data_IF_367098743188
#
_entry.id   IF_367098743188
#
_cell.length_a   1.000
_cell.length_b   1.000
_cell.length_c   1.000
_cell.angle_alpha   90.00
_cell.angle_beta   90.00
_cell.angle_gamma   90.00
#
_symmetry.space_group_name_H-M   'P 1'
#
loop_
_entity.id
_entity.type
_entity.pdbx_description
1 polymer ?
#
# COMPACT_ATOMS: atom_id res chain seq x y z
N UNK A 1 -1.73 1.14 19.09
CA UNK A 1 -3.18 1.51 18.46
C UNK A 1 -3.19 2.30 16.83
N UNK A 2 -3.53 1.42 15.60
CA UNK A 2 -2.91 2.50 14.59
C UNK A 2 -4.54 2.60 14.04
N UNK A 3 -4.43 4.26 13.33
CA UNK A 3 -5.67 4.62 13.17
C UNK A 3 -5.78 4.63 11.84
N UNK A 4 -6.99 4.21 10.58
CA UNK A 4 -6.96 4.18 9.40
C UNK A 4 -7.74 5.48 9.20
N UNK A 5 -7.20 5.87 8.24
CA UNK A 5 -8.19 7.44 7.60
C UNK A 5 -8.41 7.05 6.23
N UNK A 6 -9.80 6.95 5.66
CA UNK A 6 -9.63 6.02 4.31
C UNK A 6 -9.94 7.91 3.58
N UNK A 7 -9.55 7.28 2.46
CA UNK A 7 -8.46 7.97 1.22
C UNK A 7 -9.95 7.85 0.01
N UNK A 8 -10.85 8.88 0.15
CA UNK A 8 -12.07 8.44 -0.91
C UNK A 8 -12.29 9.64 -1.91
N UNK A 9 -11.89 10.79 -1.01
CA UNK A 9 -11.98 11.93 -2.29
C UNK A 9 -10.69 12.29 -2.67
N UNK A 10 -10.56 13.52 -3.72
CA UNK A 10 -9.25 14.10 -4.12
C UNK A 10 -9.15 15.39 -3.19
N UNK A 11 -9.99 15.80 -2.55
CA UNK A 11 -9.26 16.30 -1.19
C UNK A 11 -8.81 15.76 0.04
N UNK A 12 -8.90 14.11 0.03
CA UNK A 12 -8.26 13.97 1.40
C UNK A 12 -6.80 13.00 0.31
N UNK A 13 -6.66 13.02 -1.20
CA UNK A 13 -5.64 12.74 -1.62
C UNK A 13 -4.85 13.82 -1.33
N UNK A 14 -5.17 14.87 -1.55
CA UNK A 14 -4.47 16.37 -1.70
C UNK A 14 -3.74 17.05 -0.01
N UNK A 15 -4.31 16.34 0.75
CA UNK A 15 -4.06 16.45 1.99
C UNK A 15 -3.47 15.72 2.89
N UNK A 16 -3.38 14.17 2.15
CA UNK A 16 -2.67 13.36 2.47
C UNK A 16 -1.28 13.45 1.99
N UNK A 17 -1.15 13.89 0.83
CA UNK A 17 0.59 14.44 -0.08
C UNK A 17 0.59 15.85 0.70
N UNK A 18 -0.11 16.73 1.14
CA UNK A 18 0.05 18.07 1.85
C UNK A 18 1.07 17.88 3.27
N UNK A 19 0.28 16.61 4.02
CA UNK A 19 0.31 16.39 5.39
C UNK A 19 2.23 15.60 5.62
N UNK A 20 2.21 14.87 4.24
CA UNK A 20 3.47 13.64 4.18
C UNK A 20 4.73 14.52 3.40
N UNK A 21 4.49 16.23 2.65
CA UNK A 21 5.80 16.53 1.99
C UNK A 21 5.74 15.56 0.67
N UNK A 22 4.57 15.33 0.19
CA UNK A 22 4.20 14.30 -1.15
C UNK A 22 5.75 13.14 -0.95
N UNK A 23 5.49 12.57 0.35
CA UNK A 23 6.43 11.58 0.43
C UNK A 23 8.10 11.89 -0.29
N UNK A 24 8.41 13.08 -0.45
CA UNK A 24 9.73 13.58 -0.52
C UNK A 24 10.47 13.12 0.49
N UNK A 25 11.83 12.28 0.14
CA UNK A 25 12.74 11.85 1.27
C UNK A 25 12.40 11.22 2.05
N UNK A 26 11.28 9.69 1.33
CA UNK A 26 11.13 8.90 2.33
C UNK A 26 10.98 7.58 1.37
N UNK A 27 11.60 6.12 2.05
CA UNK A 27 11.57 4.78 1.70
C UNK A 27 10.70 4.01 1.84
N UNK A 28 10.14 3.13 0.56
CA UNK A 28 9.39 2.23 0.67
C UNK A 28 10.26 0.97 1.17
N UNK A 29 9.92 0.81 2.76
CA UNK A 29 10.32 -0.35 3.61
C UNK A 29 9.85 -1.63 3.50
N UNK A 30 8.58 -1.70 3.05
CA UNK A 30 7.83 -3.30 2.98
C UNK A 30 6.84 -2.64 2.08
N UNK A 31 6.16 -4.30 0.98
CA UNK A 31 5.28 -4.04 0.14
C UNK A 31 4.68 -5.63 0.92
N UNK A 32 3.13 -5.30 1.08
CA UNK A 32 2.72 -6.75 1.27
C UNK A 32 1.25 -6.96 0.28
N UNK A 33 1.23 -8.10 -0.52
CA UNK A 33 -0.20 -8.15 -1.30
C UNK A 33 -0.61 -9.33 -1.18
N UNK A 34 -2.00 -9.45 -1.00
CA UNK A 34 -3.02 -10.05 -0.60
C UNK A 34 -3.89 -10.68 -1.94
N UNK A 35 -3.85 -11.45 -2.92
CA UNK A 35 -4.93 -11.62 -3.87
C UNK A 35 -6.29 -12.06 -3.36
N UNK A 36 -6.27 -12.48 -2.07
CA UNK A 36 -7.49 -13.31 -1.53
C UNK A 36 -7.71 -14.24 -2.40
N UNK A 37 -7.25 -14.89 -3.07
CA UNK A 37 -7.47 -16.44 -3.99
C UNK A 37 -6.90 -17.31 -2.67
N UNK A 38 -7.85 -18.64 -2.11
CA UNK A 38 -7.31 -19.33 -2.06
C UNK A 38 -7.67 -21.11 -2.47
N UNK A 39 -7.42 -21.95 -1.45
CA UNK A 39 -7.82 -23.19 -1.97
C UNK A 39 -8.80 -24.01 -0.88
N UNK A 40 -9.85 -24.45 -1.18
CA UNK A 40 -10.11 -24.73 0.49
C UNK A 40 -9.95 -26.46 0.39
N UNK A 41 -11.00 -26.52 1.74
CA UNK A 41 -10.52 -28.10 2.04
C UNK A 41 -10.61 -29.60 1.39
N UNK A 42 -11.45 -29.11 0.54
CA UNK A 42 -12.24 -29.75 -0.47
C UNK A 42 -11.26 -29.54 -2.07
N UNK A 43 -10.06 -28.97 -1.79
CA UNK A 43 -9.25 -28.72 -3.05
C UNK A 43 -9.46 -27.92 -3.80
N UNK A 44 -10.75 -27.52 -3.88
CA UNK A 44 -11.70 -26.54 -4.87
C UNK A 44 -10.37 -24.73 -4.79
N UNK A 45 -10.57 -24.43 -5.50
CA UNK A 45 -9.51 -23.26 -5.77
C UNK A 45 -10.43 -21.96 -6.17
N UNK A 46 -10.27 -21.03 -5.08
CA UNK A 46 -10.79 -19.60 -5.60
C UNK A 46 -10.32 -18.50 -5.40
N UNK A 47 -10.99 -17.99 -6.45
CA UNK A 47 -10.24 -16.38 -6.89
C UNK A 47 -10.53 -15.33 -5.56
N UNK A 48 -11.68 -15.35 -4.27
CA UNK A 48 -12.19 -14.08 -3.82
C UNK A 48 -12.78 -13.16 -4.68
N UNK A 49 -13.06 -12.14 -3.98
CA UNK A 49 -13.85 -10.71 -4.72
C UNK A 49 -13.27 -9.72 -4.49
N UNK A 50 -12.73 -8.65 -5.73
CA UNK A 50 -12.36 -7.65 -5.56
C UNK A 50 -11.67 -7.22 -4.15
N UNK A 51 -12.67 -6.88 -3.51
CA UNK A 51 -12.28 -6.35 -1.89
C UNK A 51 -10.94 -7.40 -1.44
N UNK A 52 -11.12 -8.94 -1.58
CA UNK A 52 -10.27 -9.19 -0.70
C UNK A 52 -8.94 -9.08 -1.52
N UNK A 53 -8.46 -8.19 -2.42
CA UNK A 53 -7.23 -8.13 -2.93
C UNK A 53 -6.86 -6.14 -2.46
N UNK A 54 -5.62 -6.39 -1.11
CA UNK A 54 -5.39 -5.70 -0.47
C UNK A 54 -3.85 -5.87 -1.07
N UNK A 55 -3.30 -4.67 -1.35
CA UNK A 55 -1.90 -3.76 -1.05
C UNK A 55 -1.45 -3.02 -0.06
N UNK A 56 -0.39 -3.34 0.66
CA UNK A 56 -0.13 -2.86 2.26
C UNK A 56 1.07 -2.44 2.07
N UNK A 57 1.55 -0.53 1.46
CA UNK A 57 2.75 -0.10 1.06
C UNK A 57 3.43 0.56 2.76
N UNK A 58 4.55 0.17 3.54
CA UNK A 58 5.33 1.06 4.61
C UNK A 58 6.25 1.68 3.86
N UNK A 59 6.26 3.24 3.90
CA UNK A 59 7.35 3.93 4.07
C UNK A 59 7.44 4.49 5.88
N UNK A 60 9.36 4.47 5.11
CA UNK A 60 9.66 5.17 6.36
C UNK A 60 9.87 6.61 6.00
N UNK A 61 10.01 7.74 6.72
CA UNK A 61 10.45 9.32 6.63
C UNK A 61 11.41 9.56 6.90
N UNK A 62 12.40 10.73 6.93
CA UNK A 62 13.40 11.48 7.57
C UNK A 62 12.39 12.42 8.68
N UNK A 63 11.35 12.55 8.09
CA UNK A 63 10.76 13.45 9.06
C UNK A 63 9.25 13.25 10.20
N UNK A 64 8.50 13.88 11.01
CA UNK A 64 7.83 12.84 12.06
C UNK A 64 6.15 13.14 10.74
N UNK A 65 5.49 12.43 10.76
CA UNK A 65 5.43 10.97 11.62
C UNK A 65 6.58 10.17 10.83
N UNK A 66 7.50 9.54 11.04
CA UNK A 66 8.07 8.88 10.49
C UNK A 66 8.17 7.35 9.72
N UNK A 67 6.85 6.75 10.27
CA UNK A 67 6.37 5.48 9.45
C UNK A 67 5.21 5.91 9.04
N UNK A 68 4.74 5.35 7.91
CA UNK A 68 3.27 5.65 7.13
C UNK A 68 2.94 4.36 6.62
N UNK A 69 1.70 4.00 6.60
CA UNK A 69 1.27 2.37 6.06
C UNK A 69 0.33 3.05 4.93
N UNK A 70 0.35 2.58 4.17
CA UNK A 70 -0.87 2.84 3.08
C UNK A 70 -2.04 1.46 2.56
N UNK A 71 -2.98 1.45 2.42
CA UNK A 71 -3.33 0.43 2.19
C UNK A 71 -4.21 0.56 0.71
N UNK A 72 -4.08 -0.31 -0.01
CA UNK A 72 -5.08 -0.06 -1.28
C UNK A 72 -5.77 -1.38 -1.57
N UNK A 73 -7.14 -1.39 -1.59
CA UNK A 73 -8.24 -2.23 -1.31
C UNK A 73 -9.00 -2.24 -2.44
N UNK A 74 -8.91 -3.70 -3.14
CA UNK A 74 -9.59 -3.71 -4.44
C UNK A 74 -8.23 -3.45 -5.97
N UNK A 75 -7.87 -3.50 -5.61
CA UNK A 75 -6.16 -3.41 -6.76
C UNK A 75 -6.49 -4.65 -7.90
N UNK A 76 -6.58 -4.04 -9.13
CA UNK A 76 -6.19 -4.47 -10.07
C UNK A 76 -5.35 -5.29 -10.84
N UNK A 77 -4.14 -4.32 -10.73
CA UNK A 77 -3.02 -4.11 -11.65
C UNK A 77 -2.32 -3.89 -10.26
N UNK A 78 -0.67 -4.43 -10.05
CA UNK A 78 0.72 -4.37 -9.49
C UNK A 78 1.71 -4.59 -10.18
N UNK A 79 2.24 -3.51 -10.82
CA UNK A 79 3.68 -3.75 -11.75
C UNK A 79 4.92 -3.08 -10.39
N UNK A 80 5.74 -3.97 -10.43
CA UNK A 80 6.74 -4.19 -9.95
C UNK A 80 7.90 -4.16 -10.86
N UNK A 81 9.04 -2.93 -10.75
CA UNK A 81 10.00 -2.91 -11.75
C UNK A 81 11.37 -3.57 -10.94
N UNK A 82 12.39 -3.87 -11.77
CA UNK A 82 12.95 -4.57 -10.47
C UNK A 82 14.22 -3.75 -10.07
N UNK A 83 14.77 -3.90 -8.89
CA UNK A 83 15.50 -3.02 -8.42
C UNK A 83 16.96 -2.78 -8.70
N UNK A 84 16.69 -1.87 -8.12
CA UNK A 84 18.25 -0.94 -9.21
C UNK A 84 18.30 0.03 -7.75
N UNK A 85 19.87 0.57 -7.81
CA UNK A 85 20.52 1.38 -6.57
C UNK A 85 19.19 2.72 -6.41
N UNK A 86 18.89 2.60 -5.20
CA UNK A 86 17.97 4.08 -4.34
C UNK A 86 16.34 4.17 -5.38
N UNK A 87 16.06 2.89 -5.80
CA UNK A 87 14.67 3.01 -6.49
C UNK A 87 13.70 2.96 -5.62
N UNK A 88 13.96 2.93 -4.30
CA UNK A 88 12.94 2.63 -2.91
C UNK A 88 12.88 4.20 -2.55
N UNK A 89 13.90 4.75 -2.86
CA UNK A 89 14.21 6.04 -1.80
C UNK A 89 14.31 7.27 -2.83
N UNK A 90 13.47 8.15 -2.44
CA UNK A 90 14.26 10.04 -3.08
C UNK A 90 14.79 10.94 -1.78
#
# INVERSE_FOLDING_TARGET
>A
MQDWYPIKTRENIERLMSDYGDFHDSCVVSLNFQSGAYVDDNRAMHFGDAQARVLSVVFQRQWEPKTVELQFIGLRQLHLVGWQDNYLCE
#
